data_IF_330927718885
#
_entry.id   IF_330927718885
#
_cell.length_a   1.000
_cell.length_b   1.000
_cell.length_c   1.000
_cell.angle_alpha   90.00
_cell.angle_beta   90.00
_cell.angle_gamma   90.00
#
_symmetry.space_group_name_H-M   'P 1'
#
loop_
_entity.id
_entity.type
_entity.pdbx_description
1 polymer ?
#
# COMPACT_ATOMS: atom_id res chain seq x y z
N UNK A 1 -7.81 10.22 -16.28
CA UNK A 1 -6.41 9.64 -17.05
C UNK A 1 -5.28 10.05 -16.12
N UNK A 2 -5.09 10.54 -15.45
CA UNK A 2 -4.04 10.19 -14.17
C UNK A 2 -4.17 9.18 -13.94
N UNK A 3 -4.98 8.43 -13.32
CA UNK A 3 -5.16 7.38 -12.65
C UNK A 3 -5.01 6.35 -13.17
N UNK A 4 -5.40 6.50 -14.78
CA UNK A 4 -5.14 5.02 -15.44
C UNK A 4 -3.64 4.59 -15.70
N UNK A 5 -2.94 6.15 -15.81
CA UNK A 5 -1.29 6.10 -15.93
C UNK A 5 -0.80 5.40 -15.11
N UNK A 6 -1.19 5.87 -13.52
CA UNK A 6 -0.39 5.48 -12.77
C UNK A 6 -0.60 4.44 -12.34
N UNK A 7 -1.53 3.65 -12.65
CA UNK A 7 -1.54 2.48 -12.92
C UNK A 7 -0.71 1.21 -13.89
N UNK A 8 -0.42 2.02 -14.36
CA UNK A 8 0.41 0.94 -15.77
C UNK A 8 1.76 0.47 -15.17
N UNK A 9 2.61 1.24 -14.63
CA UNK A 9 3.88 0.73 -14.02
C UNK A 9 3.75 -0.82 -13.21
N UNK A 10 2.75 -1.15 -12.44
CA UNK A 10 2.18 -2.43 -12.02
C UNK A 10 2.18 -3.38 -12.70
N UNK A 11 1.75 -3.33 -14.10
CA UNK A 11 1.92 -4.10 -15.09
C UNK A 11 3.88 -5.06 -15.26
N UNK A 12 4.50 -4.04 -14.85
CA UNK A 12 5.59 -4.60 -14.81
C UNK A 12 6.17 -5.46 -13.73
N UNK A 13 5.24 -5.53 -12.91
CA UNK A 13 5.23 -6.69 -11.29
C UNK A 13 4.99 -7.85 -12.34
N UNK A 14 4.07 -8.31 -12.96
CA UNK A 14 3.95 -9.39 -13.68
C UNK A 14 4.85 -10.71 -13.59
N UNK A 15 6.02 -10.26 -14.57
CA UNK A 15 6.96 -11.18 -14.40
C UNK A 15 7.81 -11.88 -13.35
N UNK A 16 8.20 -10.85 -11.99
CA UNK A 16 8.29 -11.33 -10.65
C UNK A 16 7.13 -11.34 -9.73
N UNK A 17 6.00 -11.74 -10.42
CA UNK A 17 5.16 -12.04 -8.94
C UNK A 17 5.18 -13.16 -8.13
N UNK A 18 5.86 -14.54 -9.14
CA UNK A 18 6.42 -15.79 -8.39
C UNK A 18 7.52 -15.73 -7.20
N UNK A 19 8.76 -14.33 -7.42
CA UNK A 19 9.47 -14.37 -6.28
C UNK A 19 8.68 -13.55 -5.29
N UNK A 20 8.12 -12.43 -5.95
CA UNK A 20 7.67 -11.77 -4.89
C UNK A 20 6.27 -12.14 -3.83
N UNK A 21 5.71 -13.62 -4.41
CA UNK A 21 4.74 -14.24 -3.36
C UNK A 21 5.57 -15.26 -2.70
N UNK A 22 6.76 -15.58 -2.83
CA UNK A 22 7.79 -16.44 -2.00
C UNK A 22 8.36 -15.48 -0.63
N UNK A 23 8.16 -14.06 -0.99
CA UNK A 23 8.71 -13.02 0.38
C UNK A 23 7.21 -12.92 1.36
N UNK A 24 6.13 -13.94 0.87
CA UNK A 24 4.83 -13.56 2.22
C UNK A 24 5.27 -14.19 2.76
N UNK A 25 5.92 -15.75 3.30
CA UNK A 25 6.20 -16.34 4.14
C UNK A 25 7.49 -15.72 4.92
N UNK A 26 8.02 -14.86 4.65
CA UNK A 26 9.25 -14.58 4.71
C UNK A 26 9.29 -13.38 6.62
N UNK A 27 8.71 -13.78 7.62
CA UNK A 27 8.34 -12.70 8.45
C UNK A 27 10.06 -11.70 8.92
N UNK A 28 11.10 -12.25 8.83
CA UNK A 28 12.28 -11.43 8.71
C UNK A 28 12.23 -10.18 7.71
N UNK A 29 12.17 -10.62 6.57
CA UNK A 29 12.16 -10.12 5.36
C UNK A 29 10.60 -8.50 5.65
N UNK A 30 9.87 -8.69 5.98
CA UNK A 30 8.58 -8.10 6.33
C UNK A 30 8.83 -7.78 7.36
N UNK A 31 9.24 -8.03 8.37
CA UNK A 31 10.19 -6.91 9.57
C UNK A 31 10.70 -5.78 8.82
N UNK A 32 12.17 -5.98 8.03
CA UNK A 32 12.70 -5.18 7.49
C UNK A 32 11.92 -4.27 6.46
N UNK A 33 11.26 -4.92 5.73
CA UNK A 33 10.40 -3.50 5.06
C UNK A 33 9.15 -2.84 5.80
N UNK A 34 9.08 -3.26 6.43
CA UNK A 34 8.16 -2.47 7.74
C UNK A 34 9.04 -1.38 7.97
N UNK A 35 10.49 -1.55 8.62
CA UNK A 35 11.33 -0.34 9.02
C UNK A 35 11.49 0.61 7.90
N UNK A 36 11.32 -0.07 6.89
CA UNK A 36 12.07 0.69 5.34
C UNK A 36 10.79 1.47 5.34
N UNK A 37 9.72 1.13 5.17
CA UNK A 37 8.32 2.18 5.21
C UNK A 37 8.47 2.97 6.29
N UNK A 38 8.57 2.97 7.60
CA UNK A 38 8.83 3.69 8.69
C UNK A 38 9.53 4.92 8.30
N UNK A 39 10.90 4.46 7.44
CA UNK A 39 12.20 5.41 7.36
C UNK A 39 11.69 6.27 6.31
N UNK A 40 10.73 5.63 5.00
CA UNK A 40 9.69 6.18 4.33
C UNK A 40 9.21 7.37 4.17
N UNK A 41 8.14 6.85 5.45
CA UNK A 41 7.03 7.90 6.11
C UNK A 41 7.54 9.01 6.87
N UNK A 42 8.85 9.10 7.60
CA UNK A 42 9.47 9.69 8.56
C UNK A 42 9.84 10.86 7.72
N UNK A 43 10.54 10.52 6.61
CA UNK A 43 11.38 11.88 5.61
C UNK A 43 10.46 12.28 4.39
N UNK A 44 9.52 11.51 4.62
CA UNK A 44 8.45 12.25 3.42
C UNK A 44 7.76 13.23 3.90
N UNK A 45 7.48 13.31 5.10
CA UNK A 45 6.34 14.05 6.10
C UNK A 45 7.63 15.44 6.46
N UNK A 46 8.94 15.42 6.17
CA UNK A 46 9.46 16.24 6.42
C UNK A 46 9.93 17.03 5.29
N UNK A 47 9.86 17.02 4.23
CA UNK A 47 9.65 17.25 2.94
C UNK A 47 8.53 18.78 2.75
N UNK A 48 8.86 20.03 2.30
CA UNK A 48 8.67 20.85 1.79
C UNK A 48 7.06 21.04 1.57
N UNK A 49 6.02 21.73 2.24
CA UNK A 49 4.82 21.20 1.52
C UNK A 49 5.51 21.44 0.02
N UNK A 50 4.39 20.91 -0.59
CA UNK A 50 3.85 20.69 -2.02
C UNK A 50 3.11 21.20 -2.49
N UNK A 51 2.33 21.94 -3.42
CA UNK A 51 1.24 23.03 -4.37
C UNK A 51 0.79 22.13 -5.56
N UNK A 52 1.44 21.36 -5.90
CA UNK A 52 0.31 20.68 -6.98
C UNK A 52 -0.41 20.02 -6.72
N UNK A 53 -1.82 20.42 -7.47
CA UNK A 53 -3.23 19.29 -7.46
C UNK A 53 -3.48 18.74 -8.23
N UNK A 54 -4.81 17.91 -8.16
CA UNK A 54 -5.37 17.49 -9.68
C UNK A 54 -4.86 18.14 -11.30
N UNK A 55 -5.05 19.75 -10.73
CA UNK A 55 -4.95 20.65 -12.14
C UNK A 55 -3.48 20.88 -12.32
N UNK A 56 -2.60 20.70 -11.88
CA UNK A 56 -0.92 20.75 -12.19
C UNK A 56 -0.28 20.07 -12.07
N UNK A 57 -0.66 18.15 -11.58
CA UNK A 57 -0.14 17.22 -11.71
C UNK A 57 0.27 17.10 -13.18
N UNK A 58 0.94 16.59 -13.27
CA UNK A 58 1.95 15.84 -14.69
C UNK A 58 1.66 14.47 -14.83
N UNK A 59 1.93 13.77 -16.36
CA UNK A 59 1.88 12.66 -16.75
C UNK A 59 3.16 11.73 -16.06
N UNK A 60 4.15 12.55 -15.78
CA UNK A 60 5.25 12.17 -15.24
C UNK A 60 5.32 12.13 -13.86
N UNK A 61 4.68 13.00 -12.73
CA UNK A 61 4.10 12.82 -11.68
C UNK A 61 3.64 11.32 -11.33
N UNK A 62 2.25 11.14 -12.60
CA UNK A 62 1.51 9.85 -12.19
C UNK A 62 2.25 8.65 -12.76
N UNK A 63 3.22 8.47 -13.39
CA UNK A 63 3.67 7.57 -13.63
C UNK A 63 5.22 7.27 -12.80
N UNK A 64 5.73 8.45 -11.96
CA UNK A 64 6.84 7.92 -10.59
C UNK A 64 6.03 7.24 -9.68
N UNK A 65 4.81 8.46 -9.27
CA UNK A 65 3.84 7.25 -8.13
C UNK A 65 4.04 5.94 -8.27
N UNK A 66 3.09 5.57 -10.17
CA UNK A 66 3.13 4.34 -10.55
C UNK A 66 3.63 3.80 -10.41
N UNK A 67 5.20 4.08 -10.53
CA UNK A 67 6.26 3.01 -9.93
C UNK A 67 6.87 2.50 -8.52
N UNK A 68 6.36 3.83 -7.54
CA UNK A 68 6.36 3.24 -6.02
C UNK A 68 4.96 2.42 -5.90
N UNK A 69 3.84 2.53 -6.36
CA UNK A 69 3.16 1.63 -6.40
C UNK A 69 3.54 0.14 -6.46
N UNK A 70 4.39 -0.60 -7.74
CA UNK A 70 4.76 -1.50 -8.18
C UNK A 70 5.84 -1.52 -7.36
N UNK A 71 6.88 -0.96 -6.93
CA UNK A 71 7.43 -1.34 -6.11
C UNK A 71 6.84 -1.64 -4.31
N UNK A 72 5.62 -1.32 -4.33
CA UNK A 72 4.91 -1.50 -2.94
C UNK A 72 4.24 -3.00 -3.03
N UNK A 73 4.32 -3.87 -4.16
CA UNK A 73 4.27 -5.21 -4.46
C UNK A 73 4.71 -6.21 -3.52
N UNK A 74 5.76 -5.53 -2.66
CA UNK A 74 7.11 -6.28 -1.98
C UNK A 74 6.39 -6.32 -0.89
N UNK A 75 6.17 -7.05 0.17
CA UNK A 75 5.44 -7.45 1.20
C UNK A 75 6.32 -7.06 2.37
N UNK A 76 5.32 -5.71 3.52
CA UNK A 76 5.52 -5.25 4.45
C UNK A 76 5.69 -3.98 4.01
N UNK A 77 6.21 -3.68 2.99
CA UNK A 77 5.96 -2.34 2.06
C UNK A 77 4.35 -1.71 2.24
N UNK A 78 4.57 -0.67 2.56
CA UNK A 78 2.59 -0.22 2.79
C UNK A 78 3.14 0.41 1.32
N UNK A 79 1.70 0.14 0.73
CA UNK A 79 1.58 1.10 -0.49
C UNK A 79 1.19 1.97 -0.64
N UNK A 80 0.27 2.55 -0.08
CA UNK A 80 -0.45 4.05 0.68
C UNK A 80 0.87 4.77 1.42
N UNK A 81 1.77 3.69 1.87
CA UNK A 81 2.13 4.91 2.19
C UNK A 81 4.01 5.53 1.33
N UNK A 82 3.95 4.16 0.21
CA UNK A 82 5.05 4.54 -0.76
C UNK A 82 4.45 5.58 -1.83
N UNK A 83 3.28 5.15 -2.31
CA UNK A 83 2.60 6.58 -3.40
C UNK A 83 2.45 7.88 -2.69
N UNK A 84 1.84 7.67 -1.41
CA UNK A 84 1.82 9.08 -0.66
C UNK A 84 3.53 9.91 -0.68
N UNK A 85 4.34 9.13 -0.10
CA UNK A 85 5.58 9.30 -0.22
C UNK A 85 5.75 10.41 -1.56
N UNK A 86 5.98 9.23 -2.48
CA UNK A 86 6.26 9.21 -3.79
C UNK A 86 5.74 11.09 -4.10
N UNK A 87 4.20 10.86 -4.13
CA UNK A 87 3.75 12.25 -4.41
C UNK A 87 3.86 13.64 -4.07
N UNK A 88 4.52 13.28 -2.59
CA UNK A 88 5.22 14.18 -1.96
C UNK A 88 6.07 14.61 -2.38
N UNK A 89 7.18 14.03 -3.15
CA UNK A 89 8.43 14.05 -3.36
C UNK A 89 8.06 14.74 -4.76
N UNK A 90 7.01 14.59 -5.24
CA UNK A 90 7.01 15.10 -6.58
C UNK A 90 6.23 16.23 -6.74
N UNK A 91 6.07 17.21 -5.15
CA UNK A 91 5.54 18.18 -4.86
C UNK A 91 4.15 17.88 -4.69
N UNK A 92 3.37 17.23 -4.59
CA UNK A 92 1.97 17.07 -4.22
C UNK A 92 1.43 17.99 -3.34
N UNK A 93 0.66 18.53 -3.23
CA UNK A 93 -0.06 19.09 -1.57
C UNK A 93 -0.78 17.54 -0.79
N UNK A 94 -0.51 17.46 0.04
CA UNK A 94 -0.21 16.37 1.00
C UNK A 94 -2.03 15.85 1.00
N UNK A 95 -2.97 16.33 0.84
CA UNK A 95 -4.47 16.05 0.55
C UNK A 95 -4.80 15.42 -0.53
N UNK A 96 -3.92 16.12 -1.65
CA UNK A 96 -3.66 15.45 -3.00
C UNK A 96 -3.52 14.13 -3.19
N UNK A 97 -1.75 13.95 -2.55
CA UNK A 97 -1.31 13.11 -2.86
C UNK A 97 -2.11 11.63 -2.04
N UNK A 98 -2.44 12.02 -0.92
CA UNK A 98 -3.39 11.19 -0.26
C UNK A 98 -4.45 10.86 -1.13
N UNK A 99 -5.49 11.35 -1.22
CA UNK A 99 -6.64 11.43 -2.68
C UNK A 99 -6.02 10.29 -3.84
N UNK A 100 -5.25 10.61 -4.13
CA UNK A 100 -4.45 10.27 -5.65
C UNK A 100 -3.99 9.24 -5.63
N UNK A 101 -3.26 8.39 -4.53
CA UNK A 101 -3.24 7.48 -3.98
C UNK A 101 -4.17 6.43 -3.84
N UNK A 102 -4.75 6.40 -2.66
CA UNK A 102 -6.70 5.99 -2.78
C UNK A 102 -7.13 5.66 -3.99
N UNK A 103 -7.43 6.34 -4.88
CA UNK A 103 -8.03 6.40 -6.08
C UNK A 103 -6.78 5.40 -7.08
N UNK A 104 -5.91 5.66 -6.97
CA UNK A 104 -5.01 4.99 -8.22
C UNK A 104 -4.94 3.60 -7.27
N UNK A 105 -4.85 3.04 -6.03
CA UNK A 105 -4.59 2.23 -5.39
C UNK A 105 -5.82 0.95 -5.95
N UNK A 106 -7.52 1.81 -6.36
CA UNK A 106 -8.83 1.16 -6.43
C UNK A 106 -8.35 -0.09 -7.91
N UNK A 107 -8.14 0.14 -8.38
CA UNK A 107 -7.60 -0.71 -9.73
C UNK A 107 -7.54 -1.70 -9.63
N UNK A 108 -6.04 -1.26 -9.37
CA UNK A 108 -4.98 -2.46 -8.88
C UNK A 108 -5.48 -3.22 -8.07
N UNK A 109 -6.41 -2.79 -6.67
CA UNK A 109 -6.47 -3.62 -5.75
C UNK A 109 -7.83 -4.61 -6.57
N UNK A 110 -8.36 -4.20 -6.87
CA UNK A 110 -9.63 -4.70 -8.01
C UNK A 110 -8.80 -5.67 -8.44
N UNK A 111 -8.39 -5.20 -9.72
CA UNK A 111 -7.70 -6.29 -10.54
C UNK A 111 -6.70 -7.78 -9.92
N UNK A 112 -5.99 -7.13 -8.99
CA UNK A 112 -5.50 -8.63 -8.10
C UNK A 112 -6.63 -9.29 -7.44
N UNK A 113 -7.44 -8.80 -6.96
CA UNK A 113 -8.26 -9.83 -5.93
C UNK A 113 -9.44 -10.28 -7.03
N UNK A 114 -9.75 -9.87 -8.52
CA UNK A 114 -10.41 -10.77 -9.52
C UNK A 114 -9.76 -11.92 -9.97
N UNK A 115 -8.54 -11.68 -10.17
CA UNK A 115 -7.18 -12.49 -10.23
C UNK A 115 -7.16 -13.75 -9.11
N UNK A 116 -7.16 -13.31 -8.03
CA UNK A 116 -7.23 -14.60 -7.03
C UNK A 116 -8.20 -15.27 -6.86
N UNK A 117 -9.68 -14.09 -7.02
CA UNK A 117 -11.25 -14.75 -7.50
C UNK A 117 -11.40 -16.45 -7.79
N UNK A 118 -10.71 -15.64 -9.48
CA UNK A 118 -10.98 -16.80 -10.43
C UNK A 118 -10.06 -18.10 -10.05
N UNK A 119 -8.93 -17.04 -9.39
CA UNK A 119 -7.93 -18.75 -8.86
C UNK A 119 -8.46 -19.66 -8.07
N UNK A 120 -8.85 -19.13 -7.05
CA UNK A 120 -9.68 -20.03 -5.77
C UNK A 120 -10.94 -20.44 -6.20
N UNK A 121 -11.75 -19.91 -7.62
CA UNK A 121 -12.74 -21.01 -8.31
C UNK A 121 -12.24 -21.78 -8.83
N UNK A 122 -10.66 -21.93 -9.61
CA UNK A 122 -10.50 -22.91 -10.34
C UNK A 122 -9.76 -23.76 -9.59
N UNK A 123 -9.39 -23.74 -8.40
CA UNK A 123 -9.04 -24.54 -7.50
C UNK A 123 -9.67 -25.60 -6.81
N UNK A 124 -11.07 -25.38 -6.99
CA UNK A 124 -12.35 -26.24 -6.15
C UNK A 124 -12.31 -25.09 -4.77
N UNK A 125 -13.45 -24.20 -4.66
CA UNK A 125 -13.75 -23.36 -3.92
C UNK A 125 -14.65 -24.31 -3.23
N UNK A 126 -14.40 -24.78 -1.51
CA UNK A 126 -15.78 -25.06 -0.84
C UNK A 126 -16.91 -23.69 -0.87
N UNK A 127 -17.70 -24.28 -0.98
CA UNK A 127 -19.09 -23.45 -1.01
C UNK A 127 -19.36 -23.58 0.60
N UNK A 128 -18.79 -24.15 1.37
CA UNK A 128 -19.42 -24.08 2.67
C UNK A 128 -19.07 -22.72 3.58
N UNK A 129 -17.59 -22.29 3.07
CA UNK A 129 -16.78 -21.67 3.58
C UNK A 129 -17.48 -19.81 3.22
N UNK A 130 -18.27 -19.95 2.67
CA UNK A 130 -18.75 -18.60 1.54
C UNK A 130 -19.58 -18.05 2.72
N UNK A 131 -20.30 -18.17 3.74
CA UNK A 131 -20.72 -17.07 4.64
C UNK A 131 -19.49 -16.42 5.37
N UNK A 132 -18.93 -17.57 5.67
CA UNK A 132 -17.47 -16.91 6.78
C UNK A 132 -16.80 -15.59 5.38
N UNK A 133 -16.39 -16.33 4.23
CA UNK A 133 -15.85 -14.92 3.48
C UNK A 133 -16.75 -13.53 3.48
N UNK A 134 -18.31 -14.02 2.86
CA UNK A 134 -19.34 -12.99 3.26
C UNK A 134 -18.81 -12.02 4.61
N UNK A 135 -18.76 -12.63 5.48
CA UNK A 135 -18.94 -11.40 6.64
C UNK A 135 -17.35 -11.29 6.37
N UNK A 136 -16.30 -11.79 6.33
CA UNK A 136 -14.80 -10.85 6.35
C UNK A 136 -14.98 -10.23 5.06
N UNK A 137 -15.79 -10.16 3.88
CA UNK A 137 -15.50 -9.36 3.21
C UNK A 137 -16.47 -7.62 3.95
N UNK A 138 -17.46 -7.91 4.79
CA UNK A 138 -18.03 -6.53 5.71
C UNK A 138 -17.65 -6.32 6.64
N UNK A 139 -16.73 -7.17 7.12
CA UNK A 139 -15.73 -6.66 8.40
C UNK A 139 -14.58 -5.87 8.00
N UNK A 140 -13.88 -6.43 7.18
CA UNK A 140 -13.55 -5.44 6.08
C UNK A 140 -13.40 -4.25 5.16
N UNK A 141 -14.99 -4.05 4.78
CA UNK A 141 -15.59 -2.84 4.39
C UNK A 141 -15.62 -1.83 5.43
N UNK A 142 -15.99 -2.09 6.74
CA UNK A 142 -16.21 -1.54 8.00
C UNK A 142 -14.97 -1.11 8.46
N UNK A 143 -13.93 -1.85 8.55
CA UNK A 143 -12.25 -1.54 9.03
C UNK A 143 -11.93 -0.87 8.08
N UNK A 144 -11.74 -1.21 6.82
CA UNK A 144 -11.61 -0.18 5.89
C UNK A 144 -12.00 1.13 5.69
N UNK A 145 -13.24 1.33 5.87
CA UNK A 145 -13.51 2.97 5.76
C UNK A 145 -13.39 3.93 7.03
N UNK A 146 -13.08 2.76 7.94
CA UNK A 146 -11.97 3.54 9.19
C UNK A 146 -11.30 4.11 9.16
N UNK A 147 -10.25 3.07 8.81
CA UNK A 147 -8.75 3.18 8.34
C UNK A 147 -8.72 4.38 7.53
N UNK A 148 -9.34 4.84 6.54
CA UNK A 148 -8.99 5.37 5.37
C UNK A 148 -9.87 6.65 6.19
N UNK A 149 -10.29 7.32 7.13
CA UNK A 149 -10.78 8.15 7.81
C UNK A 149 -9.95 8.63 8.50
N UNK A 150 -9.20 7.72 8.97
CA UNK A 150 -8.53 8.02 10.18
C UNK A 150 -7.10 8.06 9.39
N UNK A 151 -6.88 7.74 8.41
CA UNK A 151 -5.35 8.47 7.06
C UNK A 151 -5.55 9.82 7.01
N UNK A 152 -6.79 9.69 6.39
CA UNK A 152 -7.11 11.22 5.93
C UNK A 152 -7.04 12.08 7.24
N UNK A 153 -7.62 11.94 8.35
CA UNK A 153 -7.29 12.92 9.16
C UNK A 153 -5.91 13.42 9.83
N UNK A 154 -4.84 12.04 9.48
CA UNK A 154 -3.71 12.33 9.87
C UNK A 154 -3.06 13.47 9.35
N UNK A 155 -3.46 12.93 8.07
CA UNK A 155 -2.59 13.79 6.63
C UNK A 155 -2.97 15.28 6.47
N UNK A 156 -4.57 15.19 6.73
CA UNK A 156 -5.16 16.90 6.98
C UNK A 156 -4.63 17.39 7.93
N UNK A 157 -3.83 16.65 9.02
CA UNK A 157 -3.42 17.55 10.10
C UNK A 157 -1.60 17.19 10.25
N UNK A 158 -1.46 16.99 8.97
CA UNK A 158 0.19 16.99 8.93
C UNK A 158 1.00 15.98 9.39
N UNK A 159 0.32 14.96 10.27
CA UNK A 159 0.87 13.93 10.89
C UNK A 159 1.39 13.17 10.27
N UNK A 160 1.19 12.74 9.03
CA UNK A 160 1.30 11.52 8.22
C UNK A 160 2.54 10.74 9.02
N UNK A 161 3.87 11.65 9.13
CA UNK A 161 5.19 10.94 9.38
C UNK A 161 4.88 10.21 10.80
N UNK A 162 4.14 10.33 11.65
CA UNK A 162 3.37 9.57 12.77
C UNK A 162 3.36 8.06 12.89
N UNK A 163 3.35 8.05 11.35
CA UNK A 163 2.74 6.49 11.39
C UNK A 163 3.79 5.71 10.80
N UNK A 164 5.14 6.56 11.16
CA UNK A 164 6.73 5.71 10.81
C UNK A 164 6.67 5.17 12.17
N UNK A 165 6.47 5.44 13.37
CA UNK A 165 6.46 4.71 14.90
C UNK A 165 5.71 3.49 14.90
N UNK A 166 4.57 3.84 14.24
CA UNK A 166 3.39 2.44 14.31
C UNK A 166 4.38 1.32 13.09
N UNK A 167 5.22 1.42 12.22
CA UNK A 167 5.89 0.62 10.89
C UNK A 167 7.60 0.07 12.03
N UNK A 168 7.70 0.93 12.70
CA UNK A 168 9.17 0.87 13.08
C UNK A 168 8.99 0.02 14.44
N UNK A 169 8.22 0.24 15.06
CA UNK A 169 7.24 -0.93 16.78
C UNK A 169 6.65 -2.21 15.97
N UNK A 170 5.78 -1.99 15.02
CA UNK A 170 5.29 -3.30 14.37
C UNK A 170 6.49 -4.22 13.75
N UNK A 171 7.75 -3.39 12.55
CA UNK A 171 8.75 -4.33 12.22
C UNK A 171 9.30 -4.75 13.36
N UNK A 172 9.83 -4.40 14.54
CA UNK A 172 10.67 -4.66 15.64
C UNK A 172 9.91 -6.13 16.32
N UNK A 173 8.70 -5.83 16.28
CA UNK A 173 7.85 -7.10 17.11
C UNK A 173 7.80 -8.11 16.27
N UNK A 174 7.71 -7.68 14.96
CA UNK A 174 8.19 -9.14 13.55
C UNK A 174 9.17 -9.65 13.36
N UNK A 175 10.14 -8.69 13.61
CA UNK A 175 11.57 -8.85 13.29
C UNK A 175 11.93 -10.16 15.24
N UNK A 176 11.65 -9.78 16.29
CA UNK A 176 11.47 -9.98 18.01
C UNK A 176 11.22 -11.59 17.82
N UNK A 177 9.99 -11.38 17.16
CA UNK A 177 8.72 -12.43 16.76
C UNK A 177 9.31 -13.97 16.43
N UNK A 178 9.97 -13.18 15.26
CA UNK A 178 10.78 -14.66 14.13
C UNK A 178 11.73 -15.31 14.89
N UNK A 179 12.69 -14.27 15.75
CA UNK A 179 13.16 -15.63 16.73
C UNK A 179 12.82 -16.31 17.28
N UNK A 180 11.92 -15.91 18.22
CA UNK A 180 11.06 -17.10 19.09
C UNK A 180 10.34 -18.25 17.96
N UNK A 181 9.43 -17.92 17.06
CA UNK A 181 9.71 -18.83 16.16
C UNK A 181 10.54 -20.14 15.28
N UNK A 182 11.99 -19.44 15.16
CA UNK A 182 12.65 -20.26 14.96
C UNK A 182 13.85 -21.28 15.57
N UNK A 183 13.58 -21.01 17.05
CA UNK A 183 13.91 -22.17 18.19
C UNK A 183 12.72 -22.66 18.57
#
# INVERSE_FOLDING_TARGET
MLIIVATLPLAAVLPVKDYVEGLYSNTVFIGCALLVTGFVLFFSDRLARGHKSARSATLTDAVLVGLAQAVAVVPGVSRSGATISAGMMRGFDRNFAVRFSFLMSLPAVLGANIIALIGAVKSGFDTALLPIYLVGVAVAMVSGLLAISLVKMLADKGKFGRFAYYCWAVGVVALAASFFTRA
#
